data_IF_425815032821
#
_entry.id   IF_425815032821
#
_cell.length_a   1.000
_cell.length_b   1.000
_cell.length_c   1.000
_cell.angle_alpha   90.00
_cell.angle_beta   90.00
_cell.angle_gamma   90.00
#
_symmetry.space_group_name_H-M   'P 1'
#
loop_
_entity.id
_entity.type
_entity.pdbx_description
1 polymer ?
#
# COMPACT_ATOMS: atom_id res chain seq x y z
N UNK A 1 -31.34 58.06 -9.42
CA UNK A 1 -32.00 57.45 -8.23
C UNK A 1 -32.61 58.47 -7.36
N UNK A 2 -33.60 58.02 -7.27
CA UNK A 2 -34.65 58.92 -7.28
C UNK A 2 -34.45 59.72 -5.22
N UNK A 3 -33.82 58.71 -4.76
CA UNK A 3 -34.05 59.87 -3.24
C UNK A 3 -32.11 60.71 -3.51
N UNK A 4 -31.67 60.54 -4.47
CA UNK A 4 -30.23 61.37 -4.99
C UNK A 4 -30.77 62.36 -5.51
N UNK A 5 -31.83 62.80 -6.20
CA UNK A 5 -32.41 63.65 -6.88
C UNK A 5 -33.58 64.09 -6.23
N UNK A 6 -33.75 63.65 -5.35
CA UNK A 6 -34.60 64.85 -3.91
C UNK A 6 -33.74 65.47 -2.87
N UNK A 7 -32.49 64.51 -3.09
CA UNK A 7 -31.27 65.23 -2.23
C UNK A 7 -30.43 66.61 -2.65
N UNK A 8 -30.21 66.16 -3.94
CA UNK A 8 -29.53 67.73 -5.26
C UNK A 8 -30.42 68.46 -4.61
N UNK A 9 -31.86 68.36 -4.97
CA UNK A 9 -33.24 69.30 -5.14
C UNK A 9 -32.88 70.27 -3.93
N UNK A 10 -32.83 69.46 -3.03
CA UNK A 10 -32.78 70.31 -1.48
C UNK A 10 -31.43 71.22 -1.62
N UNK A 11 -30.44 70.76 -1.82
CA UNK A 11 -28.86 71.07 -2.25
C UNK A 11 -29.01 72.77 -2.77
N UNK A 12 -29.86 72.15 -4.10
CA UNK A 12 -30.13 73.71 -5.01
C UNK A 12 -30.82 74.45 -4.74
N UNK A 13 -31.88 74.30 -3.48
CA UNK A 13 -32.89 75.30 -3.45
C UNK A 13 -32.15 75.75 -2.17
N UNK A 14 -31.08 75.47 -1.17
CA UNK A 14 -30.25 75.82 -0.22
C UNK A 14 -29.42 77.24 -0.74
N UNK A 15 -28.72 76.14 -2.45
CA UNK A 15 -27.76 77.12 -2.55
C UNK A 15 -28.22 78.65 -3.16
N UNK A 16 -29.43 78.51 -3.92
CA UNK A 16 -30.59 79.14 -4.72
C UNK A 16 -31.04 80.30 -3.58
N UNK A 17 -31.33 80.07 -2.62
CA UNK A 17 -32.17 80.56 -1.78
C UNK A 17 -31.45 82.43 -1.15
N UNK A 18 -32.54 83.15 -0.74
CA UNK A 18 -31.99 84.62 -0.98
C UNK A 18 -31.48 84.22 0.86
N UNK A 19 -30.25 84.72 1.15
CA UNK A 19 -29.38 85.32 2.14
C UNK A 19 -29.58 86.68 2.92
N UNK A 20 -30.20 85.97 4.64
CA UNK A 20 -30.50 86.86 5.54
C UNK A 20 -29.43 87.34 5.56
N UNK A 21 -29.42 89.27 6.32
CA UNK A 21 -28.06 89.81 6.13
C UNK A 21 -27.62 89.68 7.53
N UNK A 22 -26.04 89.76 7.23
CA UNK A 22 -25.13 89.38 8.50
C UNK A 22 -25.59 88.57 9.93
N UNK A 23 -26.32 87.41 8.99
CA UNK A 23 -26.57 86.03 9.84
C UNK A 23 -26.06 84.80 9.50
N UNK A 24 -25.68 84.51 8.46
CA UNK A 24 -25.05 83.38 7.70
C UNK A 24 -26.19 82.29 7.25
N UNK A 25 -27.06 82.89 7.55
CA UNK A 25 -28.87 81.83 7.10
C UNK A 25 -29.47 82.35 5.46
N UNK A 26 -29.96 81.12 5.05
CA UNK A 26 -30.55 81.41 4.14
C UNK A 26 -32.28 81.10 3.89
N UNK A 27 -32.67 82.12 3.66
CA UNK A 27 -34.15 81.98 3.90
C UNK A 27 -35.14 80.99 3.13
N UNK A 28 -35.56 79.38 3.34
CA UNK A 28 -36.69 78.58 2.25
C UNK A 28 -37.85 78.88 2.92
N UNK A 29 -38.38 77.96 1.74
CA UNK A 29 -40.16 77.59 2.13
C UNK A 29 -39.66 76.58 2.80
N UNK A 30 -40.32 76.10 3.89
CA UNK A 30 -40.38 75.20 4.62
C UNK A 30 -41.48 74.52 4.36
N UNK A 31 -42.29 74.28 3.66
CA UNK A 31 -43.20 73.37 3.08
C UNK A 31 -42.88 72.66 1.91
N UNK A 32 -42.11 73.47 0.86
CA UNK A 32 -41.35 72.72 -0.26
C UNK A 32 -40.13 71.67 0.96
N UNK A 33 -39.36 72.06 1.12
CA UNK A 33 -38.59 71.13 1.95
C UNK A 33 -39.30 70.17 2.48
N UNK A 34 -40.44 70.44 2.97
CA UNK A 34 -40.99 69.29 4.29
C UNK A 34 -41.79 68.45 3.30
N UNK A 35 -41.95 68.58 1.95
CA UNK A 35 -42.60 67.46 0.73
C UNK A 35 -41.41 66.74 0.26
N UNK A 36 -40.28 67.45 -0.04
CA UNK A 36 -38.82 67.01 -0.65
C UNK A 36 -38.80 65.65 0.34
N UNK A 37 -38.48 65.99 2.04
CA UNK A 37 -38.21 65.12 2.89
C UNK A 37 -38.75 63.92 3.17
N UNK A 38 -40.22 64.40 3.15
CA UNK A 38 -41.59 63.60 3.11
C UNK A 38 -41.37 62.24 1.76
N UNK A 39 -41.35 63.11 0.70
CA UNK A 39 -40.73 62.05 -0.80
C UNK A 39 -39.88 60.66 -0.09
N UNK A 40 -38.29 61.30 0.32
CA UNK A 40 -37.30 60.70 0.61
C UNK A 40 -37.58 59.27 1.42
N UNK A 41 -38.44 60.10 2.92
CA UNK A 41 -39.14 58.93 3.59
C UNK A 41 -39.65 57.76 3.00
N UNK A 42 -40.45 57.72 1.75
CA UNK A 42 -41.07 57.21 1.58
C UNK A 42 -40.61 56.29 0.47
N UNK A 43 -39.67 56.93 -0.19
CA UNK A 43 -39.12 56.21 -1.44
C UNK A 43 -37.50 55.21 -0.92
N UNK A 44 -36.82 55.69 0.18
CA UNK A 44 -35.62 55.44 0.79
C UNK A 44 -36.07 53.80 1.37
N UNK A 45 -36.71 53.84 2.05
CA UNK A 45 -37.33 51.88 2.46
C UNK A 45 -36.97 51.06 1.54
N UNK A 46 -38.15 51.27 0.33
CA UNK A 46 -37.56 50.84 -0.74
C UNK A 46 -36.51 50.45 -1.64
N UNK A 47 -35.60 51.19 -1.71
CA UNK A 47 -34.40 51.34 -2.61
C UNK A 47 -33.60 50.78 -1.50
N UNK A 48 -33.63 50.42 -0.42
CA UNK A 48 -33.19 49.59 0.62
C UNK A 48 -32.97 48.69 0.82
N UNK A 49 -34.44 48.21 0.45
CA UNK A 49 -35.28 46.50 0.60
C UNK A 49 -34.56 45.62 -0.54
N UNK A 50 -34.62 46.76 -2.27
CA UNK A 50 -34.30 46.13 -3.07
C UNK A 50 -32.75 45.99 -3.31
N UNK A 51 -31.55 46.93 -2.32
CA UNK A 51 -30.45 46.49 -2.62
C UNK A 51 -30.13 45.39 -1.38
N UNK A 52 -31.10 45.19 -0.26
CA UNK A 52 -30.84 44.18 0.45
C UNK A 52 -31.29 42.53 -0.27
N UNK A 53 -32.09 42.76 -1.15
CA UNK A 53 -32.77 41.80 -1.77
C UNK A 53 -31.96 41.39 -3.08
N UNK A 54 -31.23 42.30 -3.35
CA UNK A 54 -30.49 41.84 -4.51
C UNK A 54 -29.18 41.40 -4.14
N UNK A 55 -28.47 41.88 -2.95
CA UNK A 55 -27.43 41.05 -2.24
C UNK A 55 -28.15 39.81 -1.73
N UNK A 56 -29.05 39.38 -1.27
CA UNK A 56 -29.26 37.92 -1.07
C UNK A 56 -29.58 37.12 -1.87
N UNK A 57 -30.29 37.58 -3.21
CA UNK A 57 -30.18 36.88 -4.33
C UNK A 57 -28.98 36.70 -5.01
N UNK A 58 -28.30 37.61 -5.14
CA UNK A 58 -26.59 37.02 -5.68
C UNK A 58 -25.94 36.27 -4.84
N UNK A 59 -26.18 36.62 -3.86
CA UNK A 59 -25.17 35.32 -2.61
C UNK A 59 -25.86 33.59 -2.88
N UNK A 60 -27.28 33.84 -3.22
CA UNK A 60 -27.78 32.75 -3.34
C UNK A 60 -27.76 32.23 -4.60
N UNK A 61 -27.20 32.85 -5.93
CA UNK A 61 -26.62 32.08 -7.31
C UNK A 61 -25.83 31.56 -7.29
N UNK A 62 -25.10 32.65 -6.43
CA UNK A 62 -23.19 31.75 -6.60
C UNK A 62 -23.32 30.49 -5.58
N UNK A 63 -23.89 30.89 -4.29
CA UNK A 63 -23.48 29.31 -3.50
C UNK A 63 -24.24 28.20 -4.26
N UNK A 64 -25.61 27.79 -5.42
CA UNK A 64 -26.16 27.12 -6.18
C UNK A 64 -25.31 27.38 -7.57
N UNK A 65 -24.50 28.67 -7.85
CA UNK A 65 -23.52 27.75 -8.93
C UNK A 65 -22.46 26.82 -8.39
N UNK A 66 -21.76 27.68 -7.31
CA UNK A 66 -20.82 26.33 -6.54
C UNK A 66 -21.04 25.40 -6.31
N UNK A 67 -22.07 25.12 -6.31
CA UNK A 67 -23.18 23.77 -5.65
C UNK A 67 -23.22 23.16 -7.32
N UNK A 68 -23.60 23.44 -8.09
CA UNK A 68 -23.75 22.71 -9.21
C UNK A 68 -22.43 22.49 -10.15
N UNK A 69 -21.22 23.31 -9.72
CA UNK A 69 -19.67 23.16 -10.13
C UNK A 69 -19.02 21.84 -9.63
N UNK A 70 -19.52 21.92 -7.95
CA UNK A 70 -18.87 21.01 -7.56
C UNK A 70 -19.26 19.45 -7.91
N UNK A 71 -20.50 19.28 -8.10
CA UNK A 71 -21.17 18.36 -8.72
C UNK A 71 -21.39 17.91 -9.43
N UNK A 72 -21.07 18.55 -10.92
CA UNK A 72 -20.47 18.65 -12.68
C UNK A 72 -19.01 18.37 -12.19
N UNK A 73 -17.86 18.81 -11.59
CA UNK A 73 -16.62 17.81 -10.95
C UNK A 73 -16.52 16.63 -10.42
N UNK A 74 -17.33 16.45 -9.72
CA UNK A 74 -17.55 15.31 -8.73
C UNK A 74 -18.35 13.78 -9.62
N UNK A 75 -18.90 13.99 -10.59
CA UNK A 75 -19.55 13.40 -11.77
C UNK A 75 -18.64 13.40 -13.11
N UNK A 76 -17.60 14.08 -13.19
CA UNK A 76 -16.92 14.00 -14.35
C UNK A 76 -15.88 13.08 -14.11
N UNK A 77 -15.14 13.06 -12.33
CA UNK A 77 -13.81 12.35 -12.02
C UNK A 77 -14.55 10.99 -12.02
N UNK A 78 -15.73 10.53 -11.34
CA UNK A 78 -16.18 9.16 -11.69
C UNK A 78 -16.08 8.61 -12.58
N UNK A 79 -16.60 9.62 -14.20
CA UNK A 79 -16.96 8.92 -15.41
C UNK A 79 -15.47 8.75 -15.90
N UNK A 80 -14.70 9.67 -15.51
CA UNK A 80 -12.56 9.44 -15.80
C UNK A 80 -12.42 8.25 -15.58
N UNK A 81 -12.42 8.04 -13.91
CA UNK A 81 -12.63 6.79 -13.40
C UNK A 81 -12.74 5.17 -14.24
N UNK A 82 -14.06 5.67 -14.69
CA UNK A 82 -15.11 4.40 -15.36
C UNK A 82 -14.28 4.64 -16.69
N UNK A 83 -13.84 5.55 -17.30
CA UNK A 83 -13.83 5.22 -18.66
C UNK A 83 -12.80 4.45 -19.04
N UNK A 84 -10.83 5.07 -17.80
CA UNK A 84 -9.59 4.20 -17.52
C UNK A 84 -9.86 2.62 -17.10
N UNK A 85 -11.05 2.43 -15.90
CA UNK A 85 -11.33 1.04 -15.75
C UNK A 85 -11.48 0.25 -17.17
N UNK A 86 -12.14 0.84 -18.15
CA UNK A 86 -12.70 -0.06 -19.12
C UNK A 86 -12.03 0.24 -20.31
N UNK A 87 -11.18 0.86 -20.75
CA UNK A 87 -10.31 1.40 -21.49
C UNK A 87 -9.47 0.31 -21.75
N UNK A 88 -9.29 -0.40 -23.30
CA UNK A 88 -8.95 -1.63 -24.00
C UNK A 88 -7.42 -1.85 -23.57
N UNK A 89 -6.78 -0.86 -23.17
CA UNK A 89 -5.62 -0.92 -22.45
C UNK A 89 -5.62 -1.82 -21.32
N UNK A 90 -6.18 -1.04 -19.99
CA UNK A 90 -6.19 -1.19 -19.19
C UNK A 90 -6.73 -2.83 -18.79
N UNK A 91 -7.94 -3.17 -19.54
CA UNK A 91 -8.03 -5.13 -19.65
C UNK A 91 -7.11 -5.12 -20.22
N UNK A 92 -6.89 -5.27 -20.97
CA UNK A 92 -5.13 -6.14 -21.91
C UNK A 92 -4.40 -6.01 -20.95
N UNK A 93 -4.36 -4.38 -20.08
CA UNK A 93 -3.05 -5.08 -19.31
C UNK A 93 -3.38 -5.93 -17.99
N UNK A 94 -4.66 -5.75 -17.59
CA UNK A 94 -5.12 -6.74 -16.52
C UNK A 94 -4.87 -8.31 -16.48
N UNK A 95 -5.52 -8.37 -18.40
CA UNK A 95 -5.24 -10.28 -18.49
C UNK A 95 -3.75 -10.35 -19.58
N UNK A 96 -2.67 -9.38 -19.46
CA UNK A 96 -1.34 -9.78 -19.60
C UNK A 96 -0.89 -10.19 -18.37
N UNK A 97 -1.18 -9.06 -17.29
CA UNK A 97 -1.02 -9.55 -15.33
C UNK A 97 -1.22 -10.91 -14.70
N UNK A 98 -2.36 -11.16 -15.46
CA UNK A 98 -2.69 -12.47 -14.81
C UNK A 98 -2.11 -13.74 -15.57
N UNK A 99 -2.40 -13.47 -17.13
CA UNK A 99 -1.34 -14.44 -17.95
C UNK A 99 0.11 -14.80 -17.30
N UNK A 100 1.08 -13.49 -16.57
CA UNK A 100 2.34 -13.21 -16.40
C UNK A 100 2.20 -14.07 -14.96
N UNK A 101 1.53 -13.92 -14.15
CA UNK A 101 1.00 -14.85 -12.86
C UNK A 101 0.89 -16.36 -12.97
N UNK A 102 0.31 -16.60 -14.04
CA UNK A 102 -0.49 -18.09 -14.26
C UNK A 102 1.03 -18.81 -14.91
N UNK A 103 1.85 -18.52 -15.48
CA UNK A 103 2.85 -19.05 -16.15
C UNK A 103 4.12 -18.71 -14.75
N UNK A 104 4.06 -18.02 -14.21
CA UNK A 104 5.25 -17.70 -12.93
C UNK A 104 5.18 -19.00 -11.99
N UNK A 105 3.49 -19.12 -11.30
CA UNK A 105 2.91 -20.08 -10.93
C UNK A 105 3.43 -21.92 -11.68
N UNK A 106 3.20 -21.82 -12.89
CA UNK A 106 3.17 -23.18 -13.29
C UNK A 106 4.79 -23.33 -13.52
N UNK A 107 5.41 -21.98 -13.89
CA UNK A 107 6.70 -22.45 -13.77
C UNK A 107 7.59 -22.58 -12.43
N UNK A 108 7.25 -22.37 -11.38
CA UNK A 108 7.33 -22.30 -9.87
C UNK A 108 6.85 -23.79 -9.40
N UNK A 109 6.04 -24.49 -9.84
CA UNK A 109 5.59 -25.77 -9.70
C UNK A 109 6.56 -26.89 -10.30
N UNK A 110 7.00 -26.59 -11.35
CA UNK A 110 7.06 -27.26 -12.37
C UNK A 110 9.03 -27.26 -12.11
N UNK A 111 9.43 -26.41 -11.63
CA UNK A 111 11.00 -26.31 -10.64
C UNK A 111 10.93 -26.94 -9.56
N UNK A 112 9.93 -26.71 -8.53
CA UNK A 112 9.75 -27.48 -7.58
C UNK A 112 9.64 -29.07 -7.69
N UNK A 113 8.78 -29.14 -8.93
CA UNK A 113 9.36 -30.51 -9.21
C UNK A 113 10.51 -31.14 -9.40
N UNK A 114 11.02 -30.78 -9.88
CA UNK A 114 12.17 -31.43 -10.68
C UNK A 114 13.48 -31.18 -9.74
N UNK A 115 13.16 -30.19 -8.81
CA UNK A 115 14.00 -30.20 -7.26
C UNK A 115 14.05 -31.37 -6.46
N UNK A 116 12.55 -31.51 -6.30
CA UNK A 116 12.12 -32.88 -5.24
C UNK A 116 12.79 -34.12 -6.61
N UNK A 117 12.88 -34.45 -7.62
CA UNK A 117 13.53 -35.02 -8.55
C UNK A 117 14.90 -35.27 -8.46
N UNK A 118 15.75 -34.15 -8.49
CA UNK A 118 17.02 -34.01 -8.25
C UNK A 118 17.42 -34.58 -6.86
N UNK A 119 16.62 -33.97 -5.85
CA UNK A 119 17.00 -34.34 -4.44
C UNK A 119 16.79 -35.85 -4.49
N UNK A 120 15.52 -36.94 -4.46
CA UNK A 120 15.69 -38.10 -4.73
C UNK A 120 16.70 -38.70 -5.26
N UNK A 121 17.26 -38.32 -6.73
CA UNK A 121 18.24 -39.02 -7.38
C UNK A 121 19.69 -39.25 -6.37
N UNK A 122 20.01 -37.43 -5.82
CA UNK A 122 20.86 -37.53 -4.54
C UNK A 122 20.90 -38.83 -3.70
N UNK A 123 19.64 -38.53 -2.88
CA UNK A 123 18.83 -39.67 -1.70
C UNK A 123 19.49 -41.09 -2.08
N UNK A 124 18.99 -41.59 -3.30
CA UNK A 124 18.93 -42.50 -3.98
C UNK A 124 20.96 -42.81 -3.97
N UNK A 125 21.48 -42.07 -4.77
CA UNK A 125 23.07 -42.36 -4.76
C UNK A 125 23.85 -42.98 -3.81
N UNK A 126 23.32 -42.11 -3.03
CA UNK A 126 23.28 -42.20 -1.65
C UNK A 126 23.28 -43.03 -0.59
N UNK A 127 21.93 -43.54 -0.59
CA UNK A 127 21.75 -44.94 -0.34
C UNK A 127 22.58 -45.84 -0.93
N UNK A 128 22.57 -46.28 -2.21
CA UNK A 128 23.24 -47.24 -3.08
C UNK A 128 24.96 -46.99 -2.83
N UNK A 129 25.74 -46.20 -2.12
CA UNK A 129 26.63 -46.19 -1.61
C UNK A 129 27.05 -46.57 0.12
N UNK A 130 25.36 -46.16 0.73
CA UNK A 130 26.13 -46.96 1.54
C UNK A 130 25.64 -48.16 2.08
N UNK A 131 24.67 -48.74 0.97
CA UNK A 131 25.07 -50.16 0.99
C UNK A 131 26.06 -51.02 0.50
N UNK A 132 26.71 -50.21 -0.57
CA UNK A 132 27.78 -50.79 -0.48
C UNK A 132 29.08 -50.67 -0.11
N UNK A 133 29.11 -49.51 0.91
CA UNK A 133 29.99 -49.14 2.06
C UNK A 133 29.59 -50.07 2.99
N UNK A 134 28.46 -50.75 3.35
CA UNK A 134 27.88 -51.83 4.37
C UNK A 134 28.39 -53.33 3.94
N UNK A 135 28.22 -53.52 2.76
CA UNK A 135 28.73 -54.36 1.79
C UNK A 135 30.26 -55.13 1.89
N UNK A 136 30.98 -53.86 1.41
CA UNK A 136 32.06 -54.20 1.65
C UNK A 136 33.48 -54.34 2.71
N UNK A 137 32.72 -53.39 3.68
CA UNK A 137 33.63 -53.23 4.70
C UNK A 137 33.17 -53.96 5.96
N UNK A 138 32.33 -54.42 6.55
CA UNK A 138 31.64 -55.34 7.16
C UNK A 138 31.76 -56.64 6.69
N UNK A 139 32.02 -57.51 5.99
CA UNK A 139 32.32 -58.15 5.04
C UNK A 139 34.30 -58.83 5.28
N UNK A 140 34.85 -57.62 4.91
CA UNK A 140 36.70 -57.55 5.42
C UNK A 140 36.45 -58.01 6.47
N UNK A 141 35.68 -56.55 7.87
CA UNK A 141 35.81 -56.64 8.97
C UNK A 141 35.67 -58.26 9.95
N UNK A 142 34.69 -58.36 9.27
CA UNK A 142 34.16 -60.71 9.44
C UNK A 142 35.55 -61.54 9.09
N UNK A 143 35.63 -60.81 7.99
CA UNK A 143 36.76 -62.50 7.57
C UNK A 143 38.17 -61.73 8.20
N UNK A 144 38.81 -60.87 9.14
CA UNK A 144 39.68 -60.13 9.55
C UNK A 144 39.57 -60.64 10.54
N UNK A 145 38.32 -59.99 11.37
CA UNK A 145 38.15 -61.50 12.58
C UNK A 145 38.60 -62.58 12.89
N UNK A 146 38.13 -63.41 11.77
CA UNK A 146 37.90 -64.68 11.66
C UNK A 146 39.12 -65.31 11.79
N UNK A 147 39.91 -64.70 10.50
CA UNK A 147 41.49 -64.68 11.05
C UNK A 147 42.62 -64.42 11.78
N UNK A 148 42.18 -62.94 12.68
CA UNK A 148 42.92 -63.40 14.01
C UNK A 148 42.67 -63.89 15.00
N UNK A 149 40.84 -64.34 15.09
CA UNK A 149 41.05 -65.90 16.41
C UNK A 149 41.48 -66.89 15.40
N UNK A 150 41.58 -67.28 14.20
CA UNK A 150 41.97 -68.72 13.44
C UNK A 150 43.83 -68.14 14.41
N UNK A 151 44.40 -67.44 14.01
CA UNK A 151 45.65 -67.69 14.25
C UNK A 151 46.00 -67.42 15.89
N UNK A 152 45.15 -66.81 16.68
CA UNK A 152 45.91 -66.83 17.88
C UNK A 152 45.52 -67.96 18.82
N UNK A 153 44.10 -69.16 18.34
CA UNK A 153 43.92 -70.76 18.60
C UNK A 153 45.06 -71.70 17.64
N UNK A 154 46.04 -71.45 16.88
CA UNK A 154 46.95 -72.01 16.14
C UNK A 154 47.83 -71.51 17.02
N UNK A 155 48.21 -70.51 17.70
CA UNK A 155 49.76 -69.97 18.15
C UNK A 155 49.30 -70.80 20.36
N UNK A 156 48.27 -70.62 20.23
CA UNK A 156 47.78 -71.38 21.69
C UNK A 156 48.08 -73.11 21.12
N UNK A 157 47.52 -73.24 19.88
CA UNK A 157 47.92 -74.69 19.82
C UNK A 157 49.71 -75.21 19.60
N UNK A 158 50.31 -74.36 19.49
CA UNK A 158 51.80 -74.65 19.07
C UNK A 158 52.58 -74.65 20.22
N UNK A 159 52.39 -73.72 21.22
CA UNK A 159 52.68 -73.32 22.47
C UNK A 159 52.90 -74.47 22.98
N UNK A 160 51.03 -74.83 23.56
CA UNK A 160 50.39 -76.27 24.13
C UNK A 160 51.59 -77.14 24.03
N UNK A 161 51.72 -77.62 22.45
CA UNK A 161 52.50 -78.49 21.99
C UNK A 161 53.91 -78.41 22.34
N UNK A 162 54.57 -77.61 22.45
CA UNK A 162 56.13 -77.02 22.60
C UNK A 162 56.05 -77.21 24.08
N UNK A 163 55.12 -76.90 25.16
CA UNK A 163 54.97 -76.97 26.56
C UNK A 163 55.37 -78.94 26.53
N UNK A 164 53.75 -79.27 26.09
CA UNK A 164 54.38 -80.69 26.20
C UNK A 164 55.31 -81.74 25.98
N UNK A 165 56.12 -80.96 25.11
CA UNK A 165 57.51 -81.26 24.70
C UNK A 165 58.93 -81.18 25.54
N UNK A 166 58.58 -80.31 26.17
CA UNK A 166 59.56 -79.68 27.52
C UNK A 166 59.44 -80.42 28.58
N UNK A 167 58.18 -80.76 28.94
CA UNK A 167 57.49 -81.82 30.24
C UNK A 167 58.25 -83.04 29.63
N UNK A 168 58.03 -83.93 28.35
CA UNK A 168 58.86 -84.80 27.98
C UNK A 168 60.14 -85.10 27.99
N UNK A 169 60.56 -84.10 27.72
CA UNK A 169 61.98 -83.97 27.42
C UNK A 169 62.66 -83.88 28.96
N UNK A 170 62.06 -83.02 30.15
CA UNK A 170 62.24 -82.90 31.20
C UNK A 170 62.40 -84.02 32.07
N UNK A 171 61.16 -84.90 32.03
CA UNK A 171 61.37 -86.28 32.38
C UNK A 171 62.08 -87.36 32.24
N UNK A 172 62.69 -87.07 30.52
CA UNK A 172 63.66 -88.15 30.31
C UNK A 172 64.60 -88.25 30.74
N UNK A 173 65.22 -86.77 31.05
CA UNK A 173 66.33 -86.47 31.78
C UNK A 173 66.47 -86.50 33.16
N UNK A 174 65.38 -86.78 33.55
CA UNK A 174 65.44 -87.08 35.03
C UNK A 174 65.62 -88.68 35.30
N UNK A 175 65.40 -89.65 33.98
CA UNK A 175 65.58 -91.07 34.17
C UNK A 175 66.92 -91.92 34.22
N UNK A 176 68.33 -90.79 33.95
CA UNK A 176 69.63 -90.91 33.95
C UNK A 176 69.54 -90.99 35.26
#
# INVERSE_FOLDING_TARGET
MKVLELLDEIEEIIDTSSGFPLTGKVLVDADEIREILKEIRIELPDEIQQAQWIKDEKQRILQEAKQEYEAILKDAKVQAEALIENDDITVKAKMRANEIMNVAEANVKTLKLSTFDYIDSILYNFQDKMDQLNAIYFQEMFSNLQNTFDKINSTIAENRSEIKEMIHKTQMESAD
#
